data_IF_317833271165
#
_entry.id   IF_317833271165
#
_cell.length_a   1.000
_cell.length_b   1.000
_cell.length_c   1.000
_cell.angle_alpha   90.00
_cell.angle_beta   90.00
_cell.angle_gamma   90.00
#
_symmetry.space_group_name_H-M   'P 1'
#
loop_
_entity.id
_entity.type
_entity.pdbx_description
1 polymer ?
#
# COMPACT_ATOMS: atom_id res chain seq x y z
N UNK A 1 2.71 47.76 -24.95
CA UNK A 1 1.93 47.08 -24.90
C UNK A 1 2.16 45.38 -24.75
N UNK A 2 2.04 45.01 -26.54
CA UNK A 2 2.73 43.78 -26.44
C UNK A 2 3.86 43.03 -25.54
N UNK A 3 5.05 43.61 -25.65
CA UNK A 3 6.26 43.60 -24.08
C UNK A 3 5.84 43.49 -23.15
N UNK A 4 5.35 44.13 -23.02
CA UNK A 4 4.99 44.30 -21.50
C UNK A 4 3.41 42.53 -21.00
N UNK A 5 2.88 42.58 -21.92
CA UNK A 5 1.90 41.52 -21.61
C UNK A 5 2.50 40.17 -21.84
N UNK A 6 3.53 40.23 -22.56
CA UNK A 6 4.88 38.70 -22.51
C UNK A 6 5.39 38.79 -21.33
N UNK A 7 5.76 39.55 -20.70
CA UNK A 7 6.36 39.73 -19.55
C UNK A 7 5.42 39.54 -18.40
N UNK A 8 4.07 39.46 -18.30
CA UNK A 8 3.21 39.13 -17.46
C UNK A 8 2.79 38.16 -17.38
N UNK A 9 2.81 36.95 -18.90
CA UNK A 9 2.00 35.81 -19.12
C UNK A 9 3.61 34.86 -18.73
N UNK A 10 4.49 35.15 -18.90
CA UNK A 10 6.28 34.75 -18.14
C UNK A 10 5.97 34.53 -16.84
N UNK A 11 5.98 35.69 -16.43
CA UNK A 11 5.68 36.02 -15.26
C UNK A 11 5.05 35.17 -14.41
N UNK A 12 3.47 34.89 -15.25
CA UNK A 12 2.16 33.91 -14.71
C UNK A 12 3.00 32.71 -14.49
N UNK A 13 3.75 32.37 -15.79
CA UNK A 13 3.93 30.55 -15.74
C UNK A 13 4.85 30.24 -14.90
N UNK A 14 6.29 31.12 -14.78
CA UNK A 14 6.86 30.69 -13.94
C UNK A 14 6.41 30.67 -12.23
N UNK A 15 5.47 31.82 -11.78
CA UNK A 15 5.19 31.70 -10.54
C UNK A 15 4.45 30.74 -10.20
N UNK A 16 3.39 30.37 -11.55
CA UNK A 16 2.83 29.09 -11.34
C UNK A 16 3.64 27.23 -11.41
N UNK A 17 4.10 27.50 -12.14
CA UNK A 17 5.57 26.21 -12.07
C UNK A 17 5.86 26.64 -10.72
N UNK A 18 6.25 27.59 -10.06
CA UNK A 18 7.14 27.38 -8.64
C UNK A 18 6.30 26.72 -7.52
N UNK A 19 4.66 27.80 -7.42
CA UNK A 19 3.60 27.06 -6.81
C UNK A 19 3.94 26.31 -6.53
N UNK A 20 3.42 25.12 -7.63
CA UNK A 20 3.41 23.87 -7.88
C UNK A 20 4.44 23.12 -7.82
N UNK A 21 5.49 23.55 -7.84
CA UNK A 21 6.97 23.10 -6.92
C UNK A 21 7.07 22.95 -5.76
N UNK A 22 6.95 24.50 -5.18
CA UNK A 22 6.59 24.41 -3.72
C UNK A 22 5.32 23.46 -3.00
N UNK A 23 4.81 23.35 -3.96
CA UNK A 23 2.89 22.89 -3.01
C UNK A 23 3.56 20.97 -3.11
N UNK A 24 4.38 20.32 -3.88
CA UNK A 24 4.66 19.10 -4.14
C UNK A 24 5.96 19.29 -2.75
N UNK A 25 6.79 20.24 -2.84
CA UNK A 25 7.82 19.87 -1.76
C UNK A 25 6.88 19.76 -0.07
N UNK A 26 6.11 20.90 -0.03
CA UNK A 26 5.51 21.24 1.08
C UNK A 26 4.56 19.41 1.48
N UNK A 27 3.44 19.16 0.73
CA UNK A 27 3.43 17.30 0.52
C UNK A 27 4.27 16.81 0.71
N UNK A 28 5.25 16.67 0.26
CA UNK A 28 6.23 15.46 0.50
C UNK A 28 6.99 15.62 1.79
N UNK A 29 7.21 17.02 2.22
CA UNK A 29 7.59 17.20 3.54
C UNK A 29 6.84 16.92 4.70
N UNK A 30 5.46 17.39 4.64
CA UNK A 30 4.99 16.74 5.78
C UNK A 30 4.28 15.10 5.84
N UNK A 31 4.31 14.44 4.44
CA UNK A 31 4.06 12.92 4.25
C UNK A 31 5.41 12.58 5.12
N UNK A 32 6.77 13.24 5.04
CA UNK A 32 7.96 12.67 5.15
C UNK A 32 7.68 12.75 7.02
N UNK A 33 7.14 13.77 7.87
CA UNK A 33 7.33 14.65 8.86
C UNK A 33 6.39 13.01 9.82
N UNK A 34 5.46 13.26 9.17
CA UNK A 34 4.20 12.27 9.42
C UNK A 34 4.48 10.80 10.05
N UNK A 35 5.16 10.31 8.80
CA UNK A 35 5.85 9.28 8.61
C UNK A 35 6.82 8.70 9.98
N UNK A 36 7.55 9.88 10.43
CA UNK A 36 8.78 9.33 11.02
C UNK A 36 7.67 9.84 12.27
N UNK A 37 7.05 10.12 12.95
CA UNK A 37 5.93 9.95 13.88
C UNK A 37 6.11 8.84 14.69
N UNK A 38 5.92 8.10 13.64
CA UNK A 38 5.30 6.39 14.18
C UNK A 38 6.48 6.12 15.32
N UNK A 39 7.93 6.19 14.38
CA UNK A 39 8.96 5.39 15.43
C UNK A 39 9.24 6.08 17.02
N UNK A 40 8.48 7.30 17.18
CA UNK A 40 8.58 7.54 18.39
C UNK A 40 7.32 7.40 19.19
N UNK A 41 6.57 6.41 18.46
CA UNK A 41 5.07 6.04 19.31
C UNK A 41 5.33 4.66 20.12
N UNK A 42 4.80 5.09 21.19
CA UNK A 42 4.79 3.85 21.85
C UNK A 42 4.03 2.50 21.53
N UNK A 43 4.40 1.12 21.80
CA UNK A 43 4.00 -0.21 21.14
C UNK A 43 2.55 -0.36 21.87
N UNK A 44 2.44 -0.03 23.01
CA UNK A 44 0.88 -0.22 23.90
C UNK A 44 -0.03 0.81 23.03
N UNK A 45 -1.23 0.43 23.50
CA UNK A 45 -2.38 1.64 23.13
C UNK A 45 -2.44 2.87 24.06
N UNK A 46 -2.29 4.33 23.89
CA UNK A 46 -2.29 5.26 24.11
C UNK A 46 -2.74 5.28 26.06
N UNK A 47 -2.56 5.44 26.71
CA UNK A 47 -3.35 5.46 28.34
C UNK A 47 -3.20 3.87 28.67
N UNK A 48 -2.91 3.10 28.40
CA UNK A 48 -3.33 1.74 28.91
C UNK A 48 -1.29 1.01 28.75
N UNK A 49 -1.74 -0.04 30.35
CA UNK A 49 -0.03 -0.16 30.39
C UNK A 49 -0.38 -1.46 30.43
N UNK A 50 1.19 -2.45 30.42
CA UNK A 50 0.87 -4.04 30.85
C UNK A 50 1.81 -3.80 32.07
N UNK A 51 0.99 -5.06 33.20
CA UNK A 51 1.29 -4.56 34.27
C UNK A 51 1.57 -6.37 34.50
N UNK A 52 2.43 -6.44 35.24
CA UNK A 52 2.73 -8.18 35.65
C UNK A 52 3.31 -8.25 37.36
N UNK A 53 3.70 -9.26 37.52
CA UNK A 53 3.28 -10.06 38.84
C UNK A 53 5.20 -9.27 38.85
N UNK A 54 5.41 -8.81 40.21
CA UNK A 54 6.63 -8.53 40.97
C UNK A 54 7.96 -9.70 40.66
N UNK A 55 7.29 -10.84 40.96
CA UNK A 55 8.28 -12.31 40.44
C UNK A 55 8.92 -12.32 39.26
N UNK A 56 7.79 -11.99 38.30
CA UNK A 56 8.46 -12.13 36.74
C UNK A 56 9.65 -11.25 36.65
N UNK A 57 10.55 -12.00 35.91
CA UNK A 57 11.97 -11.26 35.50
C UNK A 57 11.48 -10.35 34.07
N UNK A 58 11.02 -10.94 33.23
CA UNK A 58 10.38 -10.04 32.10
C UNK A 58 10.02 -8.50 31.93
N UNK A 59 10.91 -7.75 31.11
CA UNK A 59 10.35 -6.55 31.30
C UNK A 59 10.11 -5.81 30.17
N UNK A 60 10.77 -6.69 29.17
CA UNK A 60 9.65 -5.68 27.54
C UNK A 60 9.42 -7.05 26.76
N UNK A 61 8.00 -6.51 25.64
CA UNK A 61 7.95 -7.54 25.02
C UNK A 61 7.26 -7.01 23.87
N UNK A 62 8.21 -7.32 22.82
CA UNK A 62 7.87 -7.16 21.52
C UNK A 62 6.38 -6.96 20.70
N UNK A 63 5.64 -6.21 20.37
CA UNK A 63 4.51 -5.98 19.73
C UNK A 63 3.59 -7.52 19.42
N UNK A 64 4.39 -8.27 18.71
CA UNK A 64 4.40 -9.65 18.29
C UNK A 64 3.99 -10.53 19.21
N UNK A 65 4.83 -10.52 20.30
CA UNK A 65 4.87 -11.09 21.72
C UNK A 65 3.73 -10.82 22.52
N UNK A 66 3.59 -9.65 22.33
CA UNK A 66 2.36 -9.35 23.07
C UNK A 66 1.01 -9.71 22.64
N UNK A 67 0.91 -9.65 21.27
CA UNK A 67 -0.32 -10.93 20.91
C UNK A 67 -0.39 -11.15 20.48
N UNK A 68 0.65 -12.75 20.80
CA UNK A 68 0.63 -14.02 20.50
C UNK A 68 0.68 -14.37 22.33
N UNK A 69 1.06 -13.76 23.40
CA UNK A 69 0.37 -13.75 24.85
C UNK A 69 -1.37 -13.82 24.63
N UNK A 70 -1.58 -12.72 24.24
CA UNK A 70 -3.08 -12.29 24.37
C UNK A 70 -4.17 -12.93 23.75
N UNK A 71 -3.49 -13.68 22.36
CA UNK A 71 -4.44 -15.25 21.57
C UNK A 71 -4.36 -15.76 22.05
N UNK A 72 -3.87 -16.14 23.37
CA UNK A 72 -3.60 -17.76 23.72
C UNK A 72 -2.56 -18.66 23.15
N UNK A 73 -1.56 -18.35 22.54
CA UNK A 73 -0.16 -18.89 21.52
C UNK A 73 0.53 -19.04 22.60
N UNK A 74 1.14 -17.92 22.95
CA UNK A 74 2.05 -18.37 24.13
C UNK A 74 1.29 -18.83 25.56
N UNK A 75 1.61 -19.46 26.07
CA UNK A 75 0.64 -20.16 27.03
C UNK A 75 1.94 -20.04 28.27
N UNK A 76 2.81 -20.34 28.24
CA UNK A 76 3.93 -20.57 29.16
C UNK A 76 5.06 -18.96 29.39
N UNK A 77 5.01 -18.57 30.44
CA UNK A 77 6.58 -17.32 30.73
C UNK A 77 7.85 -17.94 30.11
N UNK A 78 7.73 -19.21 30.17
CA UNK A 78 8.91 -19.67 29.70
C UNK A 78 9.70 -19.80 28.72
N UNK A 79 8.74 -18.98 27.84
CA UNK A 79 9.20 -18.26 26.36
C UNK A 79 9.45 -17.50 25.74
N UNK A 80 9.05 -16.94 26.80
CA UNK A 80 9.69 -15.47 27.05
C UNK A 80 10.54 -14.87 27.89
N UNK A 81 10.97 -16.16 28.27
CA UNK A 81 12.52 -16.02 28.97
C UNK A 81 12.11 -15.63 30.71
N UNK A 82 10.81 -15.93 31.22
CA UNK A 82 10.29 -15.55 32.38
C UNK A 82 10.39 -17.25 32.99
N UNK A 83 9.38 -16.82 34.34
CA UNK A 83 9.09 -17.94 35.32
C UNK A 83 8.50 -19.69 34.29
N UNK A 84 8.63 -20.79 35.20
CA UNK A 84 7.73 -21.82 34.18
C UNK A 84 6.74 -21.89 34.82
N UNK A 85 5.68 -20.85 34.18
CA UNK A 85 4.24 -20.28 34.82
C UNK A 85 3.56 -19.96 33.72
N UNK A 86 2.17 -20.88 33.66
CA UNK A 86 1.05 -20.58 33.12
C UNK A 86 1.03 -18.42 32.94
N UNK A 87 0.97 -18.07 31.66
CA UNK A 87 0.69 -16.85 31.40
C UNK A 87 -1.15 -17.21 31.70
N UNK A 88 -1.81 -15.88 32.49
CA UNK A 88 -2.82 -15.90 32.70
C UNK A 88 -3.22 -14.06 32.18
N UNK A 89 -4.17 -13.91 31.71
CA UNK A 89 -4.61 -12.35 30.86
C UNK A 89 -5.50 -12.16 31.87
N UNK A 90 -5.57 -10.84 32.06
CA UNK A 90 -6.36 -10.00 32.84
C UNK A 90 -6.77 -9.11 31.67
N UNK A 91 -7.68 -8.51 31.57
CA UNK A 91 -8.36 -7.13 30.81
C UNK A 91 -9.01 -6.04 32.38
N UNK A 92 -9.36 -5.06 32.18
CA UNK A 92 -9.94 -4.80 33.21
C UNK A 92 -11.63 -4.70 32.96
N UNK A 93 -11.89 -5.54 31.70
CA UNK A 93 -13.33 -5.86 31.67
C UNK A 93 -13.88 -7.39 32.39
N UNK A 94 -12.53 -7.84 32.93
CA UNK A 94 -12.56 -9.22 33.63
C UNK A 94 -12.68 -8.93 35.00
N UNK A 95 -12.86 -7.50 35.34
CA UNK A 95 -12.36 -7.26 37.08
C UNK A 95 -13.77 -7.96 38.14
N UNK A 96 -14.94 -7.54 36.90
CA UNK A 96 -16.31 -8.64 38.24
C UNK A 96 -16.32 -9.70 38.31
N UNK A 97 -15.43 -10.27 37.61
CA UNK A 97 -15.37 -11.97 37.60
C UNK A 97 -14.08 -12.44 39.08
N UNK A 98 -13.74 -11.27 39.51
CA UNK A 98 -13.26 -11.51 40.72
C UNK A 98 -13.43 -10.71 41.57
N UNK A 99 -14.18 -9.20 41.66
CA UNK A 99 -14.67 -8.79 43.15
C UNK A 99 -16.01 -8.79 42.72
N UNK A 100 -16.84 -8.16 43.20
CA UNK A 100 -18.37 -7.57 43.42
C UNK A 100 -18.03 -6.38 43.34
N UNK A 101 -19.23 -5.63 42.72
CA UNK A 101 -19.62 -4.20 42.84
C UNK A 101 -19.36 -3.37 44.10
N UNK A 102 -19.21 -4.07 45.26
CA UNK A 102 -19.46 -3.17 46.65
C UNK A 102 -18.20 -2.81 46.67
N UNK A 103 -16.92 -3.86 46.45
CA UNK A 103 -15.85 -4.09 46.27
C UNK A 103 -14.70 -3.43 45.39
N UNK A 104 -15.54 -2.95 44.08
CA UNK A 104 -15.13 -2.18 43.32
C UNK A 104 -15.44 -0.67 43.54
N UNK A 105 -16.46 -0.64 44.41
CA UNK A 105 -16.81 0.97 44.62
C UNK A 105 -18.02 1.45 43.44
N UNK A 106 -18.59 2.76 44.04
CA UNK A 106 -19.44 3.41 43.06
C UNK A 106 -17.84 3.87 41.83
N UNK A 107 -18.38 3.66 40.73
CA UNK A 107 -17.90 4.40 39.36
C UNK A 107 -16.44 3.91 39.36
N UNK A 108 -15.65 2.52 40.10
CA UNK A 108 -14.53 1.75 40.13
C UNK A 108 -13.64 2.57 40.90
N UNK A 109 -14.06 3.81 41.77
CA UNK A 109 -13.02 3.97 42.95
C UNK A 109 -12.31 2.98 43.29
N UNK A 110 -12.52 1.71 43.95
CA UNK A 110 -11.32 0.93 44.50
C UNK A 110 -10.71 0.11 43.51
N UNK A 111 -11.12 0.29 42.13
CA UNK A 111 -10.45 -0.73 40.77
C UNK A 111 -8.82 -0.78 41.01
N UNK A 112 -8.12 0.79 41.13
CA UNK A 112 -6.83 0.46 41.31
C UNK A 112 -6.09 -0.30 42.34
N UNK A 113 -6.38 -0.47 43.76
CA UNK A 113 -6.42 -1.19 44.66
C UNK A 113 -6.78 -2.74 44.36
N UNK A 114 -7.76 -3.17 43.83
CA UNK A 114 -8.23 -4.50 43.16
C UNK A 114 -7.39 -5.25 42.43
N UNK A 115 -6.84 -4.43 41.02
CA UNK A 115 -5.87 -4.80 40.18
C UNK A 115 -4.67 -4.80 40.94
N UNK A 116 -4.12 -3.73 41.50
CA UNK A 116 -3.13 -4.14 42.26
C UNK A 116 -2.97 -5.83 43.59
N UNK A 117 -4.03 -6.12 43.89
CA UNK A 117 -4.10 -7.09 44.96
C UNK A 117 -4.11 -8.32 43.57
N UNK A 118 -4.49 -8.44 42.80
CA UNK A 118 -5.08 -9.51 41.58
C UNK A 118 -3.00 -9.51 40.82
N UNK A 119 -2.64 -8.71 40.06
CA UNK A 119 -1.64 -9.15 39.81
C UNK A 119 -0.63 -9.34 41.06
N UNK A 120 -0.54 -8.70 41.95
CA UNK A 120 0.15 -9.57 43.15
C UNK A 120 -0.27 -10.88 43.77
N UNK A 121 -1.30 -11.57 43.57
CA UNK A 121 -1.63 -12.94 43.94
C UNK A 121 -1.18 -13.80 42.99
N UNK A 122 -1.01 -13.50 41.85
CA UNK A 122 -0.92 -13.96 40.70
C UNK A 122 0.67 -14.15 40.04
N UNK A 123 1.68 -15.12 39.96
CA UNK A 123 2.78 -15.51 39.56
C UNK A 123 2.81 -14.75 37.99
N UNK A 124 1.91 -15.73 37.65
CA UNK A 124 1.98 -15.58 36.10
C UNK A 124 1.06 -14.80 35.03
N UNK A 125 0.61 -13.58 35.84
CA UNK A 125 0.04 -12.76 35.53
C UNK A 125 0.17 -11.72 34.53
N UNK A 126 -0.42 -10.84 33.40
CA UNK A 126 -0.59 -10.38 32.59
C UNK A 126 -1.72 -9.34 32.27
N UNK A 127 -2.03 -8.16 32.96
CA UNK A 127 -2.47 -7.38 33.32
C UNK A 127 -2.79 -6.21 32.04
N UNK A 128 -3.28 -5.79 31.42
CA UNK A 128 -3.71 -4.93 30.42
C UNK A 128 -4.88 -3.84 31.22
N UNK A 129 -4.63 -2.73 31.24
CA UNK A 129 -5.50 -2.33 32.26
C UNK A 129 -4.71 -0.35 32.33
N UNK A 130 -5.90 0.43 31.56
CA UNK A 130 -5.77 1.75 32.16
C UNK A 130 -4.40 2.19 33.19
N UNK A 131 -3.80 3.35 32.53
CA UNK A 131 -2.73 3.91 33.24
C UNK A 131 -2.82 4.84 34.56
N UNK A 132 -4.06 5.05 34.66
CA UNK A 132 -5.22 6.03 35.22
C UNK A 132 -5.16 5.28 36.77
N UNK A 133 -5.50 3.53 36.27
CA UNK A 133 -5.80 2.93 37.77
C UNK A 133 -4.41 2.43 37.97
N UNK A 134 -3.60 2.74 37.90
CA UNK A 134 -1.84 2.24 38.76
C UNK A 134 -1.60 3.08 39.84
N UNK A 135 -1.67 2.99 40.93
CA UNK A 135 -0.88 3.57 42.03
C UNK A 135 0.65 3.38 41.56
N UNK A 136 0.88 4.93 42.99
CA UNK A 136 2.33 4.97 42.77
C UNK A 136 2.50 4.15 43.60
N UNK A 137 2.75 3.36 44.29
CA UNK A 137 3.02 1.72 45.35
C UNK A 137 2.32 0.43 44.68
N UNK A 138 2.46 0.84 43.27
CA UNK A 138 2.01 -0.29 42.05
C UNK A 138 2.56 -2.01 43.06
N UNK A 139 1.97 -3.19 43.46
CA UNK A 139 2.54 -3.88 44.14
C UNK A 139 3.24 -5.22 43.28
N UNK A 140 3.01 -4.59 41.37
CA UNK A 140 3.85 -5.26 40.55
C UNK A 140 5.00 -4.34 39.84
N UNK A 141 5.04 -4.97 38.86
CA UNK A 141 5.93 -4.11 37.92
C UNK A 141 5.33 -4.29 36.82
N UNK A 142 5.80 -3.25 36.10
CA UNK A 142 4.80 -2.33 34.77
C UNK A 142 6.39 -2.85 33.78
N UNK A 143 6.05 -3.23 32.43
CA UNK A 143 6.30 -3.56 31.49
C UNK A 143 6.83 -2.84 30.88
N UNK A 144 8.06 -2.37 30.14
CA UNK A 144 8.50 -1.09 29.51
C UNK A 144 7.99 -1.00 28.34
N UNK A 145 7.68 0.06 27.93
CA UNK A 145 6.74 0.31 26.57
C UNK A 145 7.50 1.03 25.39
N UNK A 146 8.15 0.28 24.74
CA UNK A 146 8.95 0.38 23.92
C UNK A 146 8.68 1.26 22.87
N UNK A 147 9.43 2.00 22.23
CA UNK A 147 8.89 2.52 20.41
C UNK A 147 8.55 1.52 19.40
N UNK A 148 7.60 1.39 18.77
CA UNK A 148 7.32 0.85 17.03
C UNK A 148 8.83 0.77 16.64
N UNK A 149 9.57 -0.52 16.71
CA UNK A 149 11.11 -0.43 15.32
C UNK A 149 10.51 -0.84 14.12
N UNK A 150 11.76 -0.45 13.54
CA UNK A 150 11.52 0.16 11.81
C UNK A 150 11.77 -1.53 11.70
N UNK A 151 12.14 -2.65 12.40
CA UNK A 151 12.03 -3.52 11.46
C UNK A 151 10.61 -4.70 11.93
N UNK A 152 10.05 -4.13 13.08
CA UNK A 152 8.95 -4.92 13.04
C UNK A 152 7.89 -4.51 12.71
N UNK A 153 7.92 -2.72 11.22
CA UNK A 153 6.90 -2.30 10.86
C UNK A 153 7.60 -2.90 9.35
N UNK A 154 8.69 -3.31 8.43
CA UNK A 154 9.34 -3.09 7.29
C UNK A 154 9.31 -4.50 7.17
N UNK A 155 9.41 -5.83 8.53
CA UNK A 155 9.70 -7.14 8.18
C UNK A 155 8.30 -7.61 8.63
N UNK A 156 7.79 -7.35 9.33
CA UNK A 156 6.41 -7.38 9.72
C UNK A 156 5.60 -8.23 8.50
N UNK A 157 4.90 -9.04 8.75
CA UNK A 157 3.81 -9.89 7.99
C UNK A 157 2.35 -9.89 8.46
N UNK A 158 2.19 -9.04 9.31
CA UNK A 158 0.92 -8.99 10.24
C UNK A 158 0.25 -7.22 9.89
N UNK A 159 -0.91 -7.20 9.34
CA UNK A 159 -0.98 -6.04 9.37
C UNK A 159 -2.64 -5.92 10.37
N UNK A 160 -2.86 -5.41 11.22
CA UNK A 160 -3.59 -5.31 12.33
C UNK A 160 -3.59 -4.07 13.06
N UNK A 161 -3.70 -3.16 12.62
CA UNK A 161 -3.68 -1.70 13.03
C UNK A 161 -4.52 -1.30 14.51
N UNK A 162 -5.60 -1.75 14.76
CA UNK A 162 -6.82 -2.20 15.75
C UNK A 162 -6.61 -3.26 16.76
N UNK A 163 -5.66 -3.96 16.36
CA UNK A 163 -4.99 -5.00 17.86
C UNK A 163 -4.70 -4.74 19.19
N UNK A 164 -5.57 -5.23 19.71
CA UNK A 164 -5.42 -4.61 21.12
C UNK A 164 -5.22 -6.31 22.55
N UNK A 165 -3.60 -5.84 22.87
CA UNK A 165 -2.55 -5.10 23.38
C UNK A 165 -2.54 -3.69 22.31
N UNK A 166 -1.26 -4.51 21.46
CA UNK A 166 -0.47 -4.03 20.83
C UNK A 166 -0.79 -4.20 18.87
N UNK A 167 -1.17 -3.23 18.38
CA UNK A 167 -1.33 -2.98 17.18
C UNK A 167 -0.21 -3.60 16.50
N UNK A 168 -0.21 -4.21 15.55
CA UNK A 168 0.37 -4.91 14.00
C UNK A 168 0.50 -4.33 12.89
N UNK A 169 1.97 -4.02 12.67
CA UNK A 169 2.05 -2.49 11.45
C UNK A 169 2.90 -3.18 10.42
N UNK A 170 2.32 -4.57 10.35
CA UNK A 170 3.80 -4.81 9.21
C UNK A 170 3.45 -4.75 7.60
N UNK A 171 4.48 -4.21 7.02
CA UNK A 171 3.85 -3.67 5.55
C UNK A 171 4.26 -4.64 4.88
N UNK A 172 5.40 -6.16 4.75
CA UNK A 172 5.33 -7.05 3.82
C UNK A 172 3.90 -7.26 2.94
N UNK A 173 2.41 -7.47 3.86
CA UNK A 173 1.35 -8.14 3.06
C UNK A 173 0.97 -7.07 2.46
N UNK A 174 1.35 -5.47 2.32
CA UNK A 174 0.68 -4.24 1.49
C UNK A 174 1.52 -4.60 0.26
N UNK A 175 2.82 -4.23 0.96
CA UNK A 175 3.95 -4.21 -0.42
C UNK A 175 3.68 -5.08 -1.30
N UNK A 176 4.10 -6.12 -1.02
CA UNK A 176 4.09 -7.60 -1.73
C UNK A 176 2.70 -7.58 -2.39
N UNK A 177 1.57 -7.38 -2.18
CA UNK A 177 -0.04 -7.19 -2.70
C UNK A 177 0.04 -6.20 -3.69
N UNK A 178 0.67 -4.96 -3.24
CA UNK A 178 0.79 -3.81 -4.45
C UNK A 178 1.88 -4.22 -5.60
N UNK A 179 3.11 -4.77 -5.38
CA UNK A 179 3.70 -5.61 -6.46
C UNK A 179 3.53 -6.51 -7.36
N UNK A 180 2.72 -7.20 -6.51
CA UNK A 180 2.31 -8.43 -7.23
C UNK A 180 1.25 -8.41 -8.34
N UNK A 181 -0.02 -7.56 -7.85
CA UNK A 181 -0.72 -6.63 -8.47
C UNK A 181 -0.52 -6.14 -9.72
N UNK A 182 0.36 -5.25 -9.78
CA UNK A 182 1.10 -4.21 -10.46
C UNK A 182 2.05 -5.02 -11.57
N UNK A 183 3.04 -6.01 -11.17
CA UNK A 183 3.26 -7.12 -12.22
C UNK A 183 2.72 -7.60 -13.09
N UNK A 184 1.45 -8.49 -12.52
CA UNK A 184 0.55 -8.96 -13.64
C UNK A 184 0.17 -8.39 -14.25
N UNK A 185 -0.59 -7.21 -13.48
CA UNK A 185 -1.16 -6.12 -14.61
C UNK A 185 -0.32 -5.75 -16.12
N UNK A 186 1.27 -5.36 -15.82
CA UNK A 186 1.68 -4.93 -16.62
C UNK A 186 2.32 -6.04 -17.70
N UNK A 187 2.20 -6.93 -16.84
CA UNK A 187 2.49 -8.42 -17.87
C UNK A 187 1.23 -8.75 -19.17
N UNK A 188 0.46 -8.22 -18.33
CA UNK A 188 -0.89 -8.29 -19.56
C UNK A 188 -0.92 -7.05 -20.31
N UNK A 189 -0.75 -5.87 -19.57
CA UNK A 189 -0.82 -4.66 -20.30
C UNK A 189 0.30 -4.03 -21.24
N UNK A 190 1.46 -4.96 -21.21
CA UNK A 190 2.73 -4.46 -21.81
C UNK A 190 2.53 -5.03 -23.25
N UNK A 191 2.56 -6.18 -23.24
CA UNK A 191 2.83 -7.23 -24.88
C UNK A 191 0.76 -6.66 -25.36
N UNK A 192 0.10 -6.35 -24.91
CA UNK A 192 -1.46 -5.97 -25.60
C UNK A 192 -1.16 -4.17 -26.18
N UNK A 193 -0.58 -3.80 -25.22
CA UNK A 193 -0.89 -2.37 -25.84
C UNK A 193 0.55 -2.03 -26.74
N UNK A 194 1.79 -2.70 -26.75
CA UNK A 194 2.51 -2.37 -27.32
C UNK A 194 2.23 -2.76 -28.70
N UNK A 195 1.40 -3.91 -28.97
CA UNK A 195 0.97 -4.96 -30.41
C UNK A 195 0.43 -3.56 -31.09
N UNK A 196 -1.13 -3.03 -30.15
CA UNK A 196 -1.87 -2.37 -30.18
C UNK A 196 -1.03 -1.02 -30.95
N UNK A 197 -0.20 -0.60 -30.45
CA UNK A 197 0.15 0.82 -30.56
C UNK A 197 0.81 0.64 -31.98
N UNK A 198 1.41 -1.02 -32.21
CA UNK A 198 2.55 -0.82 -33.58
C UNK A 198 1.65 -1.07 -34.57
N UNK A 199 0.78 -1.81 -34.44
CA UNK A 199 -0.84 -2.38 -35.40
C UNK A 199 -1.04 -0.82 -35.65
N UNK A 200 -1.65 0.36 -34.96
CA UNK A 200 -2.19 1.43 -35.48
C UNK A 200 -1.43 2.18 -35.77
N UNK A 201 0.20 2.31 -35.44
CA UNK A 201 0.71 3.20 -36.16
C UNK A 201 1.82 3.00 -37.61
N UNK A 202 1.74 1.47 -38.01
CA UNK A 202 2.49 0.94 -39.11
C UNK A 202 1.96 0.00 -39.61
N UNK A 203 0.48 -0.15 -39.65
CA UNK A 203 -0.23 -1.70 -40.14
C UNK A 203 -1.59 -1.13 -40.85
N UNK A 204 -2.39 -0.40 -39.62
CA UNK A 204 -3.64 -0.27 -40.12
C UNK A 204 -4.03 1.18 -41.07
N UNK A 205 -5.10 0.96 -41.33
CA UNK A 205 -5.55 1.93 -42.96
C UNK A 205 -6.16 2.71 -42.18
N UNK A 206 -6.25 4.13 -42.79
CA UNK A 206 -6.95 5.24 -42.03
C UNK A 206 -8.02 5.30 -41.28
N UNK A 207 -8.91 4.38 -41.97
CA UNK A 207 -10.51 4.17 -42.00
C UNK A 207 -9.97 3.62 -40.32
N UNK A 208 -9.71 2.45 -39.89
CA UNK A 208 -9.32 1.67 -38.87
C UNK A 208 -9.20 2.36 -37.68
N UNK A 209 -7.85 3.50 -38.05
CA UNK A 209 -7.49 4.74 -36.74
C UNK A 209 -8.12 5.17 -36.66
N UNK A 210 -8.93 5.97 -37.60
CA UNK A 210 -9.90 7.11 -37.43
C UNK A 210 -11.07 6.36 -36.18
N UNK A 211 -10.97 4.91 -36.44
CA UNK A 211 -12.55 4.68 -35.52
C UNK A 211 -11.84 4.47 -34.07
N UNK A 212 -10.50 3.65 -33.99
CA UNK A 212 -9.77 2.92 -32.71
C UNK A 212 -9.49 3.96 -31.84
N UNK A 213 -8.80 5.15 -32.80
CA UNK A 213 -7.95 5.55 -31.62
C UNK A 213 -9.11 6.67 -30.92
N UNK A 214 -10.00 7.62 -31.06
CA UNK A 214 -10.63 7.99 -30.34
C UNK A 214 -11.36 6.92 -29.61
N UNK A 215 -12.34 5.48 -29.42
CA UNK A 215 -12.62 4.87 -28.95
C UNK A 215 -11.08 4.44 -27.72
N UNK A 216 -10.09 4.26 -27.96
CA UNK A 216 -9.33 3.94 -26.75
C UNK A 216 -9.17 5.25 -26.17
N UNK A 217 -9.14 6.43 -26.59
CA UNK A 217 -9.45 7.68 -25.59
C UNK A 217 -10.21 7.92 -25.12
N UNK A 218 -11.27 7.15 -25.36
CA UNK A 218 -12.51 6.60 -24.63
C UNK A 218 -12.42 6.19 -23.31
N UNK A 219 -12.11 5.04 -23.30
CA UNK A 219 -11.46 4.30 -22.20
C UNK A 219 -10.81 4.75 -21.24
N UNK A 220 -9.59 5.76 -21.70
CA UNK A 220 -8.98 6.59 -20.91
C UNK A 220 -9.58 7.36 -20.10
N UNK A 221 -10.94 8.25 -20.65
CA UNK A 221 -12.16 8.73 -19.65
C UNK A 221 -13.18 8.06 -18.62
N UNK A 222 -13.08 6.74 -19.12
CA UNK A 222 -13.90 5.88 -17.44
C UNK A 222 -13.33 6.49 -16.40
N UNK A 223 -14.07 6.70 -15.69
CA UNK A 223 -13.88 6.41 -14.04
C UNK A 223 -13.08 5.08 -13.37
N UNK A 224 -12.63 5.04 -12.42
CA UNK A 224 -11.52 3.62 -11.90
C UNK A 224 -12.37 2.95 -11.16
N UNK A 225 -13.77 3.97 -10.51
CA UNK A 225 -14.65 2.92 -9.83
C UNK A 225 -15.49 2.53 -10.63
N UNK A 226 -15.85 2.65 -11.99
CA UNK A 226 -16.74 2.14 -13.19
C UNK A 226 -16.15 0.75 -13.32
N UNK A 227 -15.07 1.27 -13.69
CA UNK A 227 -13.86 -0.22 -13.78
C UNK A 227 -13.79 -1.15 -12.96
N UNK A 228 -14.01 -0.84 -11.14
CA UNK A 228 -14.09 -1.68 -10.30
C UNK A 228 -15.18 -2.32 -9.99
N UNK A 229 -15.89 -1.71 -10.06
CA UNK A 229 -17.67 -1.60 -10.20
C UNK A 229 -17.98 -3.32 -11.38
N UNK A 230 -17.50 -3.18 -12.68
CA UNK A 230 -17.46 -4.10 -13.59
C UNK A 230 -16.57 -5.04 -13.44
N UNK A 231 -15.48 -5.15 -13.10
CA UNK A 231 -14.58 -6.02 -12.39
C UNK A 231 -15.14 -6.76 -11.24
N UNK A 232 -16.18 -6.40 -10.33
CA UNK A 232 -16.57 -7.17 -9.35
C UNK A 232 -17.80 -7.91 -9.67
N UNK A 233 -18.93 -7.50 -10.94
CA UNK A 233 -19.81 -7.91 -11.51
C UNK A 233 -19.64 -9.07 -12.78
N UNK A 234 -18.14 -8.92 -13.31
CA UNK A 234 -17.86 -9.27 -14.28
C UNK A 234 -17.22 -9.76 -14.38
N UNK A 235 -16.03 -9.61 -13.91
CA UNK A 235 -14.78 -10.42 -13.94
C UNK A 235 -14.26 -11.28 -12.42
N UNK A 236 -14.96 -10.85 -11.05
CA UNK A 236 -14.69 -11.67 -10.29
C UNK A 236 -15.76 -13.20 -10.31
N UNK A 237 -17.00 -12.75 -10.72
CA UNK A 237 -17.85 -14.26 -10.66
C UNK A 237 -17.32 -15.21 -12.32
N UNK A 238 -16.40 -14.20 -12.78
CA UNK A 238 -16.04 -15.04 -14.29
C UNK A 238 -14.61 -16.03 -13.61
N UNK A 239 -13.54 -15.91 -13.02
CA UNK A 239 -12.90 -16.18 -12.23
C UNK A 239 -12.94 -16.87 -11.38
N UNK A 240 -14.55 -16.74 -10.37
CA UNK A 240 -14.82 -18.10 -9.71
C UNK A 240 -15.15 -19.11 -10.31
N UNK A 241 -16.17 -18.94 -11.56
CA UNK A 241 -16.67 -20.03 -11.80
C UNK A 241 -15.54 -21.20 -12.85
N UNK A 242 -14.28 -20.05 -13.57
CA UNK A 242 -13.29 -21.08 -14.06
C UNK A 242 -12.75 -21.52 -13.76
N UNK A 243 -11.79 -21.28 -12.31
CA UNK A 243 -10.64 -21.69 -11.22
C UNK A 243 -11.42 -22.39 -10.17
N UNK A 244 -12.88 -22.42 -10.43
CA UNK A 244 -13.79 -22.98 -8.81
C UNK A 244 -13.61 -22.81 -7.65
N UNK A 245 -13.04 -21.59 -7.38
CA UNK A 245 -12.61 -20.59 -6.41
C UNK A 245 -13.92 -20.40 -5.52
N UNK A 246 -13.75 -20.39 -3.96
CA UNK A 246 -14.85 -20.13 -3.04
C UNK A 246 -15.60 -18.48 -3.36
N UNK A 247 -14.41 -17.70 -3.37
CA UNK A 247 -14.60 -16.65 -3.71
C UNK A 247 -13.63 -15.93 -5.11
N UNK A 248 -13.93 -15.08 -5.97
CA UNK A 248 -13.72 -14.50 -6.79
C UNK A 248 -12.97 -13.47 -6.86
N UNK A 249 -12.77 -13.10 -5.96
CA UNK A 249 -11.71 -11.28 -5.08
C UNK A 249 -10.67 -11.90 -5.46
N UNK A 250 -9.61 -11.84 -6.26
CA UNK A 250 -8.49 -12.16 -6.21
C UNK A 250 -7.94 -11.16 -6.77
N UNK A 251 -6.04 -11.34 -6.38
CA UNK A 251 -4.78 -10.89 -7.18
C UNK A 251 -5.09 -10.74 -8.80
N UNK A 252 -5.47 -11.95 -9.34
CA UNK A 252 -6.16 -12.18 -10.98
C UNK A 252 -6.99 -11.09 -11.24
N UNK A 253 -7.74 -11.25 -10.56
CA UNK A 253 -9.59 -10.26 -10.98
C UNK A 253 -8.71 -9.02 -10.91
N UNK A 254 -7.86 -8.02 -10.08
CA UNK A 254 -7.01 -7.07 -10.03
C UNK A 254 -6.47 -7.37 -11.20
N UNK A 255 -5.71 -7.57 -11.35
CA UNK A 255 -4.23 -7.59 -12.76
C UNK A 255 -5.16 -7.51 -13.85
N UNK A 256 -6.19 -7.76 -14.21
CA UNK A 256 -6.69 -8.18 -15.43
C UNK A 256 -7.73 -6.36 -15.54
N UNK A 257 -7.88 -5.99 -14.75
CA UNK A 257 -9.01 -4.88 -14.31
C UNK A 257 -7.84 -3.48 -14.71
N UNK A 258 -6.73 -3.47 -13.96
CA UNK A 258 -5.66 -2.57 -13.57
C UNK A 258 -5.22 -3.13 -15.35
N UNK A 259 -5.14 -3.84 -15.83
CA UNK A 259 -4.15 -4.29 -17.87
C UNK A 259 -5.24 -3.43 -18.60
N UNK A 260 -6.46 -3.56 -18.04
CA UNK A 260 -7.44 -2.71 -18.98
C UNK A 260 -7.78 -1.23 -18.73
N UNK A 261 -6.92 -1.10 -17.50
CA UNK A 261 -7.13 0.97 -17.29
C UNK A 261 -5.77 1.13 -18.03
N UNK A 262 -4.85 0.31 -18.08
CA UNK A 262 -3.40 0.86 -18.03
C UNK A 262 -2.75 0.66 -19.56
N UNK A 263 -3.73 0.10 -20.39
CA UNK A 263 -3.93 0.05 -21.85
C UNK A 263 -4.03 0.92 -22.64
N UNK A 264 -5.14 1.66 -22.47
CA UNK A 264 -5.26 2.89 -22.82
C UNK A 264 -3.97 4.17 -23.14
N UNK A 265 -3.60 4.36 -21.97
CA UNK A 265 -1.90 4.84 -21.64
C UNK A 265 -1.09 4.35 -22.32
N UNK A 266 -0.66 2.71 -22.37
CA UNK A 266 0.77 2.92 -23.19
C UNK A 266 0.58 2.44 -25.08
N UNK A 267 -0.81 2.63 -25.21
CA UNK A 267 -1.54 2.49 -26.33
C UNK A 267 -1.05 3.69 -27.41
N UNK A 268 -1.98 4.72 -26.40
CA UNK A 268 -1.83 5.81 -27.04
C UNK A 268 -0.53 6.98 -27.21
N UNK A 269 0.45 6.85 -25.74
CA UNK A 269 1.55 7.44 -25.66
C UNK A 269 2.53 6.99 -26.57
N UNK A 270 2.69 5.24 -26.88
CA UNK A 270 3.41 4.61 -27.53
C UNK A 270 3.21 5.02 -29.35
N UNK A 271 1.94 4.67 -29.68
CA UNK A 271 1.45 5.03 -31.23
C UNK A 271 1.59 6.30 -31.46
N UNK A 272 1.39 7.52 -30.33
CA UNK A 272 2.18 8.88 -30.69
C UNK A 272 3.33 9.22 -31.05
N UNK A 273 4.26 8.47 -30.36
CA UNK A 273 5.83 8.45 -30.00
C UNK A 273 6.17 7.58 -31.65
N UNK A 274 5.74 6.33 -32.36
CA UNK A 274 6.10 6.22 -33.52
C UNK A 274 5.46 6.88 -34.40
N UNK A 275 4.68 7.63 -34.85
CA UNK A 275 4.53 8.34 -35.80
C UNK A 275 4.58 9.78 -35.89
N UNK A 276 6.00 9.64 -34.80
CA UNK A 276 6.51 10.73 -34.40
C UNK A 276 7.90 10.72 -35.23
N UNK A 277 8.31 9.61 -35.81
CA UNK A 277 9.15 9.24 -36.63
C UNK A 277 8.98 9.81 -38.11
N UNK A 278 10.31 10.40 -38.33
CA UNK A 278 10.01 10.79 -39.79
C UNK A 278 9.52 10.11 -41.15
N UNK A 279 9.01 10.73 -41.35
CA UNK A 279 8.80 9.50 -43.00
C UNK A 279 9.62 9.10 -43.74
N UNK A 280 10.50 10.02 -43.90
CA UNK A 280 11.76 10.03 -44.89
C UNK A 280 12.72 9.19 -43.95
N UNK A 281 12.33 8.78 -43.26
CA UNK A 281 13.37 7.43 -42.16
C UNK A 281 12.45 5.79 -43.04
N UNK A 282 11.42 6.15 -42.46
CA UNK A 282 10.38 4.83 -43.62
C UNK A 282 10.88 4.55 -44.86
N UNK A 283 11.12 5.70 -45.37
CA UNK A 283 11.28 5.68 -47.37
C UNK A 283 12.55 5.58 -47.59
N UNK A 284 13.17 5.77 -46.50
CA UNK A 284 14.88 5.53 -46.62
C UNK A 284 15.10 4.36 -47.12
N UNK A 285 14.70 3.38 -45.75
CA UNK A 285 14.45 2.35 -45.06
C UNK A 285 13.91 1.47 -46.18
N UNK A 286 12.88 1.76 -47.09
CA UNK A 286 12.17 0.81 -48.20
C UNK A 286 13.09 0.86 -49.68
N UNK A 287 13.50 1.98 -49.58
CA UNK A 287 14.50 2.37 -50.76
C UNK A 287 15.64 1.78 -50.74
N UNK A 288 15.96 1.07 -49.50
CA UNK A 288 17.56 0.43 -49.56
C UNK A 288 16.90 -1.37 -49.47
N UNK A 289 15.73 -1.51 -50.02
CA UNK A 289 15.11 -2.98 -49.84
C UNK A 289 14.52 -3.69 -48.77
N UNK A 290 14.85 -2.65 -48.17
CA UNK A 290 13.63 -3.28 -46.36
C UNK A 290 12.26 -3.61 -46.56
N UNK A 291 12.19 -4.66 -45.73
CA UNK A 291 10.59 -4.89 -45.95
C UNK A 291 10.00 -4.32 -44.79
N UNK A 292 8.63 -4.16 -44.75
CA UNK A 292 7.53 -3.37 -43.59
C UNK A 292 8.51 -3.25 -42.28
N UNK A 293 7.82 -4.71 -41.82
CA UNK A 293 8.58 -5.36 -40.85
C UNK A 293 10.37 -5.40 -40.59
N UNK A 294 10.72 -5.52 -41.50
CA UNK A 294 12.14 -4.79 -41.14
C UNK A 294 11.96 -3.23 -40.74
N UNK A 295 11.27 -2.15 -41.35
CA UNK A 295 11.24 -1.22 -41.21
C UNK A 295 11.22 -0.76 -39.87
N UNK A 296 9.64 -1.02 -39.19
CA UNK A 296 9.24 -1.07 -38.05
C UNK A 296 9.96 -2.11 -37.22
N UNK A 297 11.24 -2.80 -36.99
CA UNK A 297 11.78 -3.43 -36.22
C UNK A 297 12.89 -2.84 -35.54
N UNK A 298 13.93 -2.32 -37.09
CA UNK A 298 15.11 -1.57 -36.92
C UNK A 298 14.89 -0.28 -36.99
N UNK A 299 14.16 0.59 -37.32
CA UNK A 299 13.91 1.88 -37.56
C UNK A 299 12.41 2.64 -36.90
N UNK A 300 11.58 2.37 -36.58
CA UNK A 300 10.85 2.69 -35.92
C UNK A 300 10.73 2.90 -34.62
N UNK A 301 10.66 1.48 -34.34
CA UNK A 301 10.69 1.31 -32.71
C UNK A 301 12.00 1.70 -32.02
N UNK A 302 13.44 1.54 -32.69
CA UNK A 302 14.19 2.01 -32.17
C UNK A 302 14.73 3.94 -32.12
N UNK A 303 13.51 4.30 -33.11
CA UNK A 303 13.55 5.51 -33.01
C UNK A 303 12.77 6.13 -32.05
N UNK A 304 12.06 5.43 -31.78
CA UNK A 304 10.86 6.01 -30.99
C UNK A 304 10.57 4.90 -29.50
N UNK A 305 11.78 4.86 -29.18
CA UNK A 305 11.93 4.03 -27.51
C UNK A 305 11.69 4.93 -26.35
N UNK A 306 12.45 6.13 -26.71
CA UNK A 306 12.23 6.82 -25.54
C UNK A 306 10.83 7.43 -25.07
N UNK A 307 9.69 7.63 -26.13
CA UNK A 307 8.48 7.61 -26.60
C UNK A 307 7.46 6.33 -25.55
N UNK A 308 7.76 5.52 -26.52
CA UNK A 308 7.59 3.81 -26.20
C UNK A 308 7.86 3.71 -24.30
N UNK A 309 8.61 4.06 -23.87
CA UNK A 309 8.81 4.23 -22.53
C UNK A 309 8.57 4.80 -21.76
N UNK A 310 8.28 6.35 -22.23
CA UNK A 310 7.49 7.16 -21.42
C UNK A 310 5.89 6.67 -21.38
N UNK A 311 5.33 5.75 -22.47
CA UNK A 311 4.43 5.57 -22.44
C UNK A 311 3.48 4.19 -21.35
N UNK A 312 5.28 3.61 -21.23
CA UNK A 312 4.88 2.05 -20.34
C UNK A 312 5.43 3.15 -19.12
N UNK A 313 6.06 3.82 -18.49
CA UNK A 313 6.26 4.62 -17.34
C UNK A 313 5.21 4.45 -16.73
N UNK A 314 4.18 5.40 -17.67
CA UNK A 314 2.69 5.98 -17.32
C UNK A 314 1.74 4.71 -16.97
N UNK A 315 1.71 4.02 -17.83
CA UNK A 315 1.21 2.64 -17.66
C UNK A 315 1.55 1.96 -16.50
N UNK A 316 2.44 1.95 -16.56
CA UNK A 316 3.37 1.49 -14.65
C UNK A 316 2.93 2.30 -13.77
N UNK A 317 3.17 3.44 -13.36
CA UNK A 317 2.54 4.50 -12.62
C UNK A 317 0.85 4.43 -12.33
N UNK A 318 0.12 4.36 -13.22
CA UNK A 318 -0.87 4.25 -13.14
C UNK A 318 -1.39 2.84 -12.37
N UNK A 319 -1.28 1.74 -12.54
CA UNK A 319 -1.26 0.38 -11.74
C UNK A 319 -0.82 0.39 -10.49
N UNK A 320 0.15 1.11 -10.25
CA UNK A 320 0.79 0.96 -9.03
C UNK A 320 -0.01 2.04 -8.24
N UNK A 321 -0.04 3.02 -8.67
CA UNK A 321 -1.23 4.17 -7.83
C UNK A 321 -2.61 3.92 -7.73
N UNK A 322 -2.91 2.58 -8.52
CA UNK A 322 -4.65 2.73 -8.37
C UNK A 322 -5.04 2.23 -6.82
N UNK A 323 -5.76 2.57 -6.67
CA UNK A 323 -6.70 2.64 -5.35
C UNK A 323 -8.16 2.02 -5.59
N UNK A 324 -9.14 2.52 -5.86
CA UNK A 324 -10.44 2.27 -6.03
C UNK A 324 -11.07 1.11 -6.76
N UNK A 325 -10.69 0.66 -8.19
CA UNK A 325 -10.55 -0.70 -8.59
C UNK A 325 -9.99 -1.98 -7.76
N UNK A 326 -9.03 -1.51 -7.42
CA UNK A 326 -8.28 -2.58 -6.84
C UNK A 326 -8.93 -3.17 -5.58
N UNK A 327 -9.21 -2.01 -4.65
CA UNK A 327 -9.71 -2.11 -3.48
C UNK A 327 -11.41 -3.01 -3.50
N UNK A 328 -11.97 -2.46 -4.84
CA UNK A 328 -13.10 -3.73 -4.80
C UNK A 328 -13.28 -4.72 -5.73
N UNK A 329 -11.88 -5.36 -5.93
CA UNK A 329 -12.02 -6.52 -6.74
C UNK A 329 -11.13 -7.49 -6.33
N UNK A 330 -10.14 -7.19 -5.46
CA UNK A 330 -9.24 -8.11 -4.73
C UNK A 330 -8.66 -8.39 -3.42
N UNK A 331 -10.51 -8.37 -2.76
CA UNK A 331 -10.66 -9.03 -1.58
C UNK A 331 -10.48 -8.37 -0.51
N UNK A 332 -9.20 -7.06 -0.82
CA UNK A 332 -8.38 -6.45 0.66
C UNK A 332 -8.01 -7.33 1.89
N UNK A 333 -7.75 -8.57 1.72
CA UNK A 333 -7.35 -9.06 2.79
C UNK A 333 -5.60 -8.89 3.05
N UNK A 334 -5.13 -8.64 4.49
CA UNK A 334 -3.75 -8.34 4.36
C UNK A 334 -2.92 -9.44 4.56
N UNK A 335 -3.03 -10.36 3.12
CA UNK A 335 -1.99 -11.63 3.49
C UNK A 335 -1.28 -11.67 2.41
N UNK A 336 0.29 -12.03 3.17
CA UNK A 336 1.35 -12.16 1.59
C UNK A 336 0.96 -13.35 0.66
N UNK A 337 1.07 -12.92 -0.28
CA UNK A 337 0.58 -13.82 -1.40
C UNK A 337 1.23 -14.89 -2.31
N UNK A 338 0.44 -15.80 -2.11
CA UNK A 338 1.78 -16.85 -2.85
C UNK A 338 1.47 -17.24 -4.32
N UNK A 339 -0.04 -17.69 -4.21
CA UNK A 339 -0.33 -17.71 -5.36
C UNK A 339 -1.41 -16.36 -6.13
N UNK A 340 -1.28 -16.08 -7.81
CA UNK A 340 -2.79 -15.32 -8.21
C UNK A 340 -3.85 -15.20 -8.23
N UNK A 341 -3.84 -16.12 -7.48
CA UNK A 341 -6.05 -16.58 -7.34
C UNK A 341 -6.28 -16.16 -5.82
N UNK A 342 -5.12 -15.77 -4.82
CA UNK A 342 -5.58 -15.41 -3.63
C UNK A 342 -5.60 -13.98 -3.64
N UNK A 343 -6.59 -13.72 -2.48
CA UNK A 343 -7.41 -12.08 -2.48
C UNK A 343 -5.90 -11.43 -1.80
N UNK A 344 -5.63 -10.47 -2.09
CA UNK A 344 -4.46 -9.58 -1.65
C UNK A 344 -4.95 -8.04 -1.24
N UNK A 345 -4.00 -7.20 -0.72
CA UNK A 345 -4.06 -5.38 -0.26
C UNK A 345 -3.01 -5.10 -0.37
N UNK A 346 -3.09 -4.03 -0.74
CA UNK A 346 -2.57 -2.95 -1.52
C UNK A 346 -2.22 -1.91 -0.51
N UNK A 347 -1.41 -1.47 -1.06
CA UNK A 347 -0.83 -0.29 -0.35
C UNK A 347 -1.85 1.31 -0.21
N UNK A 348 -2.23 1.77 -1.45
CA UNK A 348 -2.94 2.33 -1.49
C UNK A 348 -4.80 2.27 -1.35
N UNK A 349 -5.14 1.45 -1.61
CA UNK A 349 -6.36 0.48 -1.21
C UNK A 349 -6.38 1.10 0.44
N UNK A 350 -4.92 0.40 1.36
CA UNK A 350 -5.13 0.26 2.97
C UNK A 350 -5.36 1.66 3.28
N UNK A 351 -4.51 2.87 2.57
CA UNK A 351 -4.68 4.17 2.77
C UNK A 351 -5.85 4.82 2.78
N UNK A 352 -6.43 4.27 1.75
CA UNK A 352 -7.95 4.74 1.77
C UNK A 352 -8.86 4.16 2.38
N UNK A 353 -8.90 3.12 2.47
CA UNK A 353 -9.92 2.49 3.32
C UNK A 353 -9.98 3.31 5.00
N UNK A 354 -8.46 2.98 5.31
CA UNK A 354 -8.52 3.58 6.78
C UNK A 354 -7.75 4.64 7.39
N UNK A 355 -7.36 5.65 6.26
CA UNK A 355 -7.29 7.18 6.83
C UNK A 355 -8.06 7.68 7.49
N UNK A 356 -9.54 7.82 6.84
CA UNK A 356 -10.71 8.38 7.43
C UNK A 356 -11.27 8.24 8.53
N UNK A 357 -10.48 6.63 9.49
CA UNK A 357 -11.08 5.65 10.26
C UNK A 357 -9.79 6.38 11.33
N UNK A 358 -8.98 6.51 10.68
CA UNK A 358 -7.91 6.66 11.89
C UNK A 358 -7.95 7.69 12.96
N UNK A 359 -7.67 7.93 14.52
CA UNK A 359 -7.46 8.92 14.72
C UNK A 359 -5.79 9.91 14.74
N UNK A 360 -6.60 11.32 14.54
CA UNK A 360 -5.19 12.21 13.99
C UNK A 360 -4.25 12.12 14.93
N UNK A 361 -2.95 11.80 14.59
CA UNK A 361 -1.67 12.04 15.52
C UNK A 361 -1.58 10.81 16.24
N UNK A 362 -2.58 9.43 16.27
CA UNK A 362 -2.32 8.33 16.81
C UNK A 362 -1.36 7.62 15.52
N UNK A 363 -0.86 6.24 16.42
CA UNK A 363 -0.24 5.55 15.57
C UNK A 363 -0.42 4.65 14.50
N UNK A 364 -1.63 4.35 14.00
CA UNK A 364 -2.58 3.85 13.08
C UNK A 364 -2.42 5.33 12.27
N UNK A 365 -2.86 6.29 12.40
CA UNK A 365 -2.35 7.72 11.29
C UNK A 365 -1.30 7.57 10.85
N UNK A 366 -0.21 7.86 11.88
CA UNK A 366 1.39 7.78 11.52
C UNK A 366 1.78 6.70 10.21
N UNK A 367 1.69 5.54 10.71
CA UNK A 367 1.67 4.08 10.26
C UNK A 367 0.94 4.44 8.81
N UNK A 368 0.23 4.72 8.36
CA UNK A 368 -0.77 5.32 6.98
C UNK A 368 0.34 6.04 5.77
N UNK A 369 0.73 7.24 6.69
CA UNK A 369 1.81 8.04 6.31
C UNK A 369 3.04 7.10 5.89
N UNK A 370 3.42 6.76 6.41
CA UNK A 370 4.52 6.13 6.92
C UNK A 370 4.46 4.59 5.02
N UNK A 371 3.35 4.24 5.18
CA UNK A 371 2.88 3.38 4.16
C UNK A 371 2.91 4.64 2.60
N UNK A 372 2.56 5.61 2.58
CA UNK A 372 2.63 6.69 1.62
C UNK A 372 4.20 7.16 1.20
N UNK A 373 4.65 7.11 2.47
CA UNK A 373 6.34 7.07 2.05
C UNK A 373 7.05 6.30 1.34
N UNK A 374 6.46 4.80 1.68
CA UNK A 374 6.75 3.57 1.08
C UNK A 374 6.70 3.73 -0.14
N UNK A 375 5.13 3.79 -0.97
CA UNK A 375 4.79 3.75 -2.02
C UNK A 375 5.18 4.90 -2.85
N UNK A 376 5.89 6.10 -2.38
CA UNK A 376 6.92 7.48 -3.50
C UNK A 376 7.74 6.51 -3.58
N UNK A 377 8.53 5.84 -2.44
CA UNK A 377 10.05 5.19 -2.94
C UNK A 377 10.03 3.76 -4.02
N UNK A 378 8.70 3.09 -3.33
CA UNK A 378 8.40 2.01 -4.24
C UNK A 378 8.09 2.81 -6.33
N UNK A 379 7.32 3.82 -6.64
CA UNK A 379 6.91 4.40 -7.76
C UNK A 379 8.46 4.97 -8.34
N UNK A 380 9.21 5.72 -7.04
CA UNK A 380 10.69 6.41 -7.47
C UNK A 380 11.54 5.49 -8.30
N UNK A 381 11.99 4.43 -7.63
CA UNK A 381 12.34 3.07 -7.76
C UNK A 381 12.39 2.51 -9.36
N UNK A 382 11.35 2.05 -9.80
CA UNK A 382 10.31 1.51 -10.52
C UNK A 382 10.72 2.66 -11.68
N UNK A 383 10.57 3.79 -11.52
CA UNK A 383 10.24 5.01 -12.47
C UNK A 383 11.78 4.98 -13.21
N UNK A 384 12.88 4.87 -12.30
CA UNK A 384 14.13 5.14 -12.12
C UNK A 384 14.95 3.98 -12.92
N UNK A 385 14.33 2.51 -12.40
CA UNK A 385 15.15 1.78 -13.30
C UNK A 385 14.51 1.52 -14.81
N UNK A 386 13.28 1.86 -14.92
CA UNK A 386 12.64 1.87 -16.43
C UNK A 386 13.60 3.03 -17.33
N UNK A 387 13.90 4.11 -16.85
CA UNK A 387 14.44 5.14 -17.43
C UNK A 387 16.04 4.65 -17.83
N UNK A 388 16.85 4.45 -16.91
CA UNK A 388 17.57 3.68 -16.32
C UNK A 388 18.20 2.32 -17.82
N UNK A 389 17.30 1.75 -17.90
CA UNK A 389 17.07 0.44 -18.87
C UNK A 389 16.95 0.99 -20.04
N UNK A 390 16.24 2.24 -20.56
CA UNK A 390 15.94 2.84 -21.69
C UNK A 390 17.33 3.68 -21.97
N UNK A 391 17.64 4.57 -21.21
CA UNK A 391 19.16 5.39 -21.59
C UNK A 391 19.85 4.36 -22.07
N UNK A 392 20.29 2.98 -21.61
CA UNK A 392 21.41 1.98 -22.24
C UNK A 392 20.56 1.43 -23.77
N UNK A 393 19.77 1.33 -23.72
CA UNK A 393 19.45 1.07 -24.97
C UNK A 393 19.47 2.32 -26.80
N UNK A 394 19.55 3.72 -26.05
CA UNK A 394 20.07 4.79 -26.89
C UNK A 394 21.10 4.73 -27.21
N UNK A 395 22.19 3.97 -26.71
CA UNK A 395 23.89 4.01 -27.24
C UNK A 395 23.44 2.69 -27.83
#
# INVERSE_FOLDING_TARGET
MKRVWEKIVEGILTCSGFVTSITILLIVVFLFAEALGLFNKKVIEEGYVLAVNKANPVQELSAAQIKDVFDEEITNWKELGGPDAEVKVFRLEDITSYFSEEELGAEYEKAPRCIGEIVAGNPGIIAFVPSKFIEKDFPGHLLKDESISFDEVFAGKEWFPTATPAPQFGFLPLITGTLWVSFFAILFALPFGLSVAVYMSEVADHRTRSFLKPVIELLSGIPSVVYGFFGLIVIVPLIQKVFNLPVGETGLAGSIVLAIMALPTIITVSEDAMRNCPRAMREASLALGATRWQTIYKVVIPFSVSGITSGVVLGIGRAIGETMAVLMVTGNAAVIPTTILEPLRTIPATIAAELGEAPAGGAHYEALFLLGVVLFFITMLINFSVEYISSRTNK
#
